data_IF_704858666290
#
_entry.id   IF_704858666290
#
_cell.length_a   1.000
_cell.length_b   1.000
_cell.length_c   1.000
_cell.angle_alpha   90.00
_cell.angle_beta   90.00
_cell.angle_gamma   90.00
#
_symmetry.space_group_name_H-M   'P 1'
#
loop_
_entity.id
_entity.type
_entity.pdbx_description
1 polymer ?
#
# COMPACT_ATOMS: atom_id res chain seq x y z
N UNK A 1 -18.97 -25.78 25.66
CA UNK A 1 -17.76 -25.68 26.27
C UNK A 1 -16.84 -25.84 25.21
N UNK A 2 -16.94 -27.00 24.44
CA UNK A 2 -16.00 -27.04 23.29
C UNK A 2 -16.35 -26.39 22.47
N UNK A 3 -17.40 -26.30 21.55
CA UNK A 3 -17.63 -24.98 20.44
C UNK A 3 -17.73 -24.08 21.00
N UNK A 4 -18.07 -23.74 21.96
CA UNK A 4 -17.94 -22.04 22.71
C UNK A 4 -16.51 -21.53 22.52
N UNK A 5 -15.51 -22.37 23.06
CA UNK A 5 -14.19 -22.12 22.92
C UNK A 5 -13.34 -22.10 21.43
N UNK A 6 -13.91 -22.80 20.59
CA UNK A 6 -13.62 -22.51 19.15
C UNK A 6 -14.19 -21.22 18.23
N UNK A 7 -15.41 -20.93 19.00
CA UNK A 7 -15.83 -19.37 18.60
C UNK A 7 -15.29 -18.27 18.77
N UNK A 8 -14.59 -18.41 20.52
CA UNK A 8 -13.62 -17.56 21.24
C UNK A 8 -12.03 -17.90 20.25
N UNK A 9 -11.68 -18.71 20.10
CA UNK A 9 -10.83 -18.99 18.94
C UNK A 9 -10.54 -18.49 17.39
N UNK A 10 -11.84 -18.41 17.34
CA UNK A 10 -12.12 -18.38 15.91
C UNK A 10 -12.04 -16.88 15.73
N UNK A 11 -12.54 -15.93 17.29
CA UNK A 11 -12.73 -14.39 17.11
C UNK A 11 -11.47 -13.92 17.25
N UNK A 12 -10.60 -14.71 18.61
CA UNK A 12 -8.95 -14.31 18.16
C UNK A 12 -8.25 -14.27 16.80
N UNK A 13 -8.40 -15.35 16.25
CA UNK A 13 -7.80 -15.42 14.78
C UNK A 13 -8.05 -14.53 13.55
N UNK A 14 -9.12 -14.07 13.97
CA UNK A 14 -9.87 -12.76 13.19
C UNK A 14 -9.51 -11.56 13.01
N UNK A 15 -9.56 -11.26 14.67
CA UNK A 15 -8.78 -9.98 15.19
C UNK A 15 -7.20 -10.29 14.89
N UNK A 16 -6.50 -11.10 15.45
CA UNK A 16 -5.12 -11.18 14.56
C UNK A 16 -4.86 -11.00 13.61
N UNK A 17 -5.46 -11.93 13.03
CA UNK A 17 -5.73 -11.61 11.07
C UNK A 17 -5.34 -10.17 10.67
N UNK A 18 -6.75 -9.17 11.36
CA UNK A 18 -6.98 -7.93 11.20
C UNK A 18 -5.36 -6.97 11.79
N UNK A 19 -5.08 -7.51 12.86
CA UNK A 19 -4.09 -6.49 13.40
C UNK A 19 -2.64 -6.74 12.48
N UNK A 20 -2.44 -8.59 12.01
CA UNK A 20 -1.47 -8.57 11.07
C UNK A 20 -1.56 -8.04 10.09
N UNK A 21 -2.98 -7.00 9.15
CA UNK A 21 -2.87 -6.34 8.09
C UNK A 21 -2.90 -5.31 8.61
N UNK A 22 -2.60 -4.59 9.65
CA UNK A 22 -2.36 -3.29 10.31
C UNK A 22 -0.84 -3.39 10.27
N UNK A 23 -0.66 -4.62 10.59
CA UNK A 23 1.21 -4.04 10.63
C UNK A 23 1.60 -3.98 9.70
N UNK A 24 2.11 -2.94 8.88
CA UNK A 24 2.69 -2.17 7.84
C UNK A 24 3.82 -2.42 7.97
N UNK A 25 4.35 -3.94 7.23
CA UNK A 25 6.14 -3.90 7.43
C UNK A 25 6.22 -3.27 6.55
N UNK A 26 7.42 -2.82 5.72
CA UNK A 26 7.88 -1.54 4.89
C UNK A 26 8.61 -2.63 3.51
N UNK A 27 8.63 -3.96 3.67
CA UNK A 27 8.15 -4.83 2.43
C UNK A 27 6.95 -5.04 1.44
N UNK A 28 6.10 -4.67 3.29
CA UNK A 28 4.68 -5.13 2.52
C UNK A 28 4.08 -3.77 1.93
N UNK A 29 4.70 -2.15 2.19
CA UNK A 29 4.33 -1.46 1.64
C UNK A 29 4.67 -1.23 0.39
N UNK A 30 6.09 -1.57 -0.24
CA UNK A 30 6.22 -2.25 -2.12
C UNK A 30 5.36 -3.13 -2.27
N UNK A 31 4.83 -4.13 -1.97
CA UNK A 31 4.16 -5.27 -2.60
C UNK A 31 2.83 -4.90 -2.43
N UNK A 32 2.15 -3.98 -1.43
CA UNK A 32 1.17 -3.04 -1.54
C UNK A 32 0.90 -1.75 -2.93
N UNK A 33 2.05 -1.44 -2.89
CA UNK A 33 1.91 -0.26 -4.13
C UNK A 33 1.78 -1.30 -5.54
N UNK A 34 2.53 -1.93 -5.52
CA UNK A 34 2.48 -2.76 -6.73
C UNK A 34 1.30 -3.49 -7.42
N UNK A 35 0.07 -4.02 -6.18
CA UNK A 35 -0.73 -4.48 -6.50
C UNK A 35 -2.08 -3.38 -5.98
N UNK A 36 -1.73 -1.87 -5.99
CA UNK A 36 -2.95 -1.02 -6.12
C UNK A 36 -3.37 -1.30 -7.53
N UNK A 37 -4.73 -1.08 -8.06
CA UNK A 37 -5.31 -1.05 -8.83
C UNK A 37 -5.71 0.13 -9.28
N UNK A 38 -4.92 0.71 -10.74
CA UNK A 38 -5.31 1.58 -10.96
C UNK A 38 -6.26 1.75 -12.49
N UNK A 39 -6.97 2.92 -12.35
CA UNK A 39 -7.88 3.17 -13.82
C UNK A 39 -7.10 3.66 -14.46
N UNK A 40 -6.57 3.01 -15.51
CA UNK A 40 -6.28 3.86 -16.87
C UNK A 40 -6.25 3.38 -18.47
N UNK A 41 -6.87 4.43 -19.01
CA UNK A 41 -7.59 3.83 -20.44
C UNK A 41 -9.47 3.29 -20.25
N UNK A 42 -9.49 3.66 -19.17
CA UNK A 42 -11.06 3.06 -18.64
C UNK A 42 -10.73 1.84 -18.39
N UNK A 43 -9.43 1.05 -17.68
CA UNK A 43 -10.01 -0.33 -17.31
C UNK A 43 -8.92 -0.53 -16.35
N UNK A 44 -8.99 -1.76 -15.59
CA UNK A 44 -8.20 -1.48 -14.24
C UNK A 44 -6.86 -2.36 -14.26
N UNK A 45 -5.62 -1.97 -14.18
CA UNK A 45 -4.53 -2.75 -14.03
C UNK A 45 -3.63 -2.32 -12.62
N UNK A 46 -3.31 -3.37 -12.50
CA UNK A 46 -2.41 -3.24 -11.41
C UNK A 46 -0.79 -2.25 -11.84
N UNK A 47 -0.70 -1.41 -10.58
CA UNK A 47 0.33 -0.32 -10.51
C UNK A 47 1.54 -1.12 -11.80
N UNK A 48 2.16 -2.21 -11.13
CA UNK A 48 2.97 -3.29 -11.66
C UNK A 48 2.87 -3.55 -13.56
N UNK A 49 2.45 -3.02 -14.06
CA UNK A 49 1.82 -3.31 -15.31
C UNK A 49 1.87 -1.85 -15.80
N UNK A 50 1.98 -0.44 -15.46
CA UNK A 50 1.77 0.19 -15.85
C UNK A 50 3.04 0.97 -15.12
N UNK A 51 3.43 1.16 -14.53
CA UNK A 51 4.86 1.74 -13.69
C UNK A 51 6.00 0.96 -13.14
N UNK A 52 7.16 1.40 -13.35
CA UNK A 52 8.02 0.99 -12.53
C UNK A 52 8.21 0.83 -11.18
N UNK A 53 8.32 -0.03 -9.95
CA UNK A 53 8.35 0.89 -8.48
C UNK A 53 10.08 0.02 -8.31
N UNK A 54 10.71 1.57 -7.56
CA UNK A 54 12.17 1.92 -6.99
C UNK A 54 12.38 2.01 -5.82
N UNK A 55 12.73 1.04 -4.58
CA UNK A 55 12.45 2.14 -3.30
C UNK A 55 13.77 3.22 -3.09
N UNK A 56 13.49 4.50 -2.97
CA UNK A 56 14.28 5.46 -2.72
C UNK A 56 15.10 5.42 -1.47
N UNK A 57 14.28 5.14 -0.33
CA UNK A 57 14.63 5.17 1.04
C UNK A 57 14.25 4.19 1.68
N UNK A 58 13.73 4.18 3.18
CA UNK A 58 13.30 3.20 3.78
C UNK A 58 11.63 3.41 3.73
N UNK A 59 11.14 4.67 3.48
CA UNK A 59 9.74 5.29 4.29
C UNK A 59 9.26 5.81 2.55
N UNK A 60 10.56 6.10 1.43
CA UNK A 60 10.02 6.86 -0.08
C UNK A 60 10.41 5.70 -1.34
N UNK A 61 9.17 5.78 -1.90
CA UNK A 61 9.51 4.64 -3.30
C UNK A 61 8.83 5.73 -4.54
N UNK A 62 9.50 5.80 -5.21
CA UNK A 62 9.80 6.22 -6.93
C UNK A 62 9.09 4.90 -7.50
N UNK A 63 7.56 5.72 -8.33
CA UNK A 63 6.80 5.05 -9.02
C UNK A 63 6.88 5.87 -10.75
N UNK A 64 7.98 4.92 -11.38
CA UNK A 64 7.62 5.70 -12.51
C UNK A 64 6.89 5.12 -13.80
N UNK A 65 5.80 5.86 -14.25
CA UNK A 65 5.19 5.13 -15.30
C UNK A 65 6.00 5.00 -16.37
N UNK A 66 5.33 4.18 -17.10
CA UNK A 66 5.72 3.98 -18.77
C UNK A 66 5.51 5.07 -19.86
N UNK A 67 3.94 5.50 -19.26
CA UNK A 67 3.63 7.08 -20.09
C UNK A 67 3.30 8.03 -19.13
N UNK A 68 3.49 9.05 -19.49
CA UNK A 68 3.52 10.11 -18.65
C UNK A 68 2.14 10.39 -18.40
N UNK A 69 0.84 10.10 -19.87
CA UNK A 69 -0.40 10.26 -19.54
C UNK A 69 -1.50 9.85 -18.28
N UNK A 70 -0.65 8.76 -17.90
CA UNK A 70 -1.38 8.00 -16.71
C UNK A 70 -0.73 8.58 -15.02
N UNK A 71 0.02 8.92 -14.96
CA UNK A 71 0.63 9.67 -13.97
C UNK A 71 -0.41 10.18 -13.12
N UNK A 72 -1.22 11.13 -13.81
CA UNK A 72 -2.86 11.62 -13.05
C UNK A 72 -3.58 10.84 -12.68
N UNK A 73 -3.89 9.55 -13.72
CA UNK A 73 -4.52 8.86 -13.11
C UNK A 73 -4.08 7.54 -11.90
N UNK A 74 -3.00 7.41 -12.01
CA UNK A 74 -1.98 6.73 -10.57
C UNK A 74 -2.06 7.83 -9.45
N UNK A 75 -1.62 9.23 -9.35
CA UNK A 75 -1.60 9.75 -8.41
C UNK A 75 -3.26 10.33 -7.73
N UNK A 76 -4.18 10.12 -8.33
CA UNK A 76 -6.05 9.96 -8.15
C UNK A 76 -6.31 8.82 -7.17
N UNK A 77 -5.89 7.29 -8.23
CA UNK A 77 -5.87 6.57 -7.73
C UNK A 77 -5.52 5.85 -6.00
N UNK A 78 -4.23 6.17 -6.14
CA UNK A 78 -3.15 6.09 -5.30
C UNK A 78 -3.68 6.68 -3.92
N UNK A 79 -4.14 7.99 -4.47
CA UNK A 79 -4.59 9.15 -2.77
C UNK A 79 -6.24 8.53 -2.27
N UNK A 80 -6.99 7.89 -3.15
CA UNK A 80 -7.82 7.18 -3.05
C UNK A 80 -7.63 6.04 -2.00
N UNK A 81 -7.00 5.11 -1.66
CA UNK A 81 -6.78 4.13 -1.25
C UNK A 81 -6.02 4.44 0.24
N UNK A 82 -6.29 5.78 0.40
CA UNK A 82 -6.42 6.14 2.42
C UNK A 82 -4.99 5.33 2.61
N UNK A 83 -3.57 4.92 2.63
CA UNK A 83 -3.03 4.41 3.08
C UNK A 83 -2.15 5.23 3.76
N UNK A 84 -2.68 6.31 4.60
CA UNK A 84 -2.23 7.36 5.60
C UNK A 84 -0.85 8.22 4.94
N UNK A 85 -0.41 7.60 3.39
CA UNK A 85 1.05 8.42 3.12
C UNK A 85 0.52 9.51 2.07
N UNK A 86 1.84 9.68 1.86
CA UNK A 86 1.63 11.36 0.88
C UNK A 86 2.58 10.49 -0.29
N UNK A 87 1.88 11.25 -1.44
CA UNK A 87 2.31 11.05 -2.73
C UNK A 87 2.58 12.12 -3.57
N UNK A 88 4.05 12.86 -4.01
CA UNK A 88 4.10 13.86 -4.41
C UNK A 88 4.99 13.81 -5.97
N UNK A 89 3.98 14.23 -7.00
CA UNK A 89 3.92 14.43 -8.47
C UNK A 89 5.15 15.28 -8.25
N UNK A 90 6.27 14.47 -9.25
CA UNK A 90 7.31 15.63 -10.61
C UNK A 90 6.86 14.74 -11.70
N UNK A 91 7.75 15.92 -12.61
CA UNK A 91 7.14 15.53 -14.31
C UNK A 91 6.81 14.43 -14.68
N UNK A 92 8.37 13.59 -13.93
CA UNK A 92 8.04 12.03 -15.26
C UNK A 92 8.14 10.56 -14.32
N UNK A 93 7.94 11.17 -13.01
CA UNK A 93 8.08 10.03 -11.82
C UNK A 93 6.78 10.23 -10.39
N UNK A 94 6.17 9.43 -9.72
CA UNK A 94 5.66 9.70 -8.70
C UNK A 94 6.74 9.51 -7.25
N UNK A 95 6.63 10.21 -6.15
CA UNK A 95 7.14 9.45 -5.01
C UNK A 95 5.71 9.58 -4.06
N UNK A 96 6.21 8.08 -3.57
CA UNK A 96 5.07 8.18 -2.85
C UNK A 96 5.82 7.55 -1.28
N UNK A 97 5.47 8.40 0.28
CA UNK A 97 5.60 8.70 1.16
C UNK A 97 4.80 7.82 2.08
N UNK A 98 5.42 6.94 2.53
CA UNK A 98 4.94 6.33 3.12
C UNK A 98 4.89 6.61 5.52
N UNK A 99 4.14 6.75 5.81
CA UNK A 99 4.25 7.27 7.27
C UNK A 99 5.63 6.08 7.80
N UNK A 100 6.59 6.69 8.62
CA UNK A 100 7.55 5.95 9.50
C UNK A 100 6.65 5.23 10.38
N UNK A 101 6.98 3.81 10.28
CA UNK A 101 7.10 3.59 11.70
C UNK A 101 7.88 3.59 12.52
N UNK A 102 7.95 4.78 12.84
CA UNK A 102 8.92 5.00 13.82
C UNK A 102 8.97 4.06 15.46
N UNK A 103 10.05 3.71 15.91
CA UNK A 103 10.31 2.65 16.85
C UNK A 103 8.99 2.96 17.85
N UNK A 104 8.02 3.67 18.13
CA UNK A 104 7.43 3.95 19.17
C UNK A 104 6.84 2.39 18.72
N UNK A 105 6.30 2.60 17.32
CA UNK A 105 5.34 1.80 17.30
C UNK A 105 5.17 0.34 17.17
N UNK A 106 5.88 -0.03 17.31
CA UNK A 106 6.93 -1.32 17.67
C UNK A 106 6.52 -2.09 19.07
N UNK A 107 6.13 -1.36 19.99
CA UNK A 107 5.72 -1.52 21.56
C UNK A 107 4.15 -1.39 21.58
N UNK A 108 3.47 -1.45 20.82
CA UNK A 108 2.11 -1.67 20.81
C UNK A 108 1.28 -3.06 19.98
#
# INVERSE_FOLDING_TARGET
MIEEFKKDLQAILDEFKNKLREIRSYKFALHWLENVMINAYGKKYELKNLASVSQLDTIKYKVEPWDENILADIERDIKKTNFGGSVIKEKRYLIVTFPPITEETKKE
#
